data_IF_822253469730
#
_entry.id   IF_822253469730
#
_cell.length_a   1.000
_cell.length_b   1.000
_cell.length_c   1.000
_cell.angle_alpha   90.00
_cell.angle_beta   90.00
_cell.angle_gamma   90.00
#
_symmetry.space_group_name_H-M   'P 1'
#
loop_
_entity.id
_entity.type
_entity.pdbx_description
1 polymer ?
#
# COMPACT_ATOMS: atom_id res chain seq x y z
N UNK A 1 3.74 -3.89 22.40
CA UNK A 1 2.98 -5.04 23.25
C UNK A 1 2.71 -5.25 21.64
N UNK A 2 1.83 -4.71 20.65
CA UNK A 2 1.96 -5.19 19.20
C UNK A 2 2.89 -5.75 18.58
N UNK A 3 3.93 -6.12 18.96
CA UNK A 3 5.10 -6.51 18.35
C UNK A 3 4.77 -8.25 18.52
N UNK A 4 4.34 -8.39 19.83
CA UNK A 4 4.48 -10.06 20.25
C UNK A 4 3.08 -10.37 20.03
N UNK A 5 1.92 -9.55 19.56
CA UNK A 5 0.79 -10.29 19.38
C UNK A 5 0.53 -11.05 18.22
N UNK A 6 1.11 -10.75 17.14
CA UNK A 6 1.24 -11.41 15.46
C UNK A 6 1.27 -12.79 15.76
N UNK A 7 0.29 -13.36 15.52
CA UNK A 7 0.28 -15.17 14.88
C UNK A 7 1.66 -15.04 14.46
N UNK A 8 2.05 -14.06 12.95
CA UNK A 8 3.60 -14.30 12.76
C UNK A 8 4.67 -14.62 13.53
N UNK A 9 5.05 -13.55 14.99
CA UNK A 9 5.92 -13.68 15.39
C UNK A 9 5.80 -14.78 16.39
N UNK A 10 4.70 -15.27 17.10
CA UNK A 10 4.36 -16.54 17.78
C UNK A 10 4.74 -17.89 16.79
N UNK A 11 4.69 -17.78 15.57
CA UNK A 11 5.26 -18.98 14.61
C UNK A 11 6.61 -19.11 14.81
N UNK A 12 7.09 -17.64 14.54
CA UNK A 12 8.38 -18.11 14.41
C UNK A 12 9.58 -18.03 16.04
N UNK A 13 8.85 -17.91 16.50
CA UNK A 13 9.44 -17.80 18.49
C UNK A 13 9.30 -19.35 18.63
N UNK A 14 8.07 -19.81 18.15
CA UNK A 14 7.97 -21.69 18.46
C UNK A 14 8.62 -22.09 17.84
N UNK A 15 8.58 -21.80 16.43
CA UNK A 15 10.23 -22.41 15.49
C UNK A 15 11.37 -22.93 16.20
N UNK A 16 11.62 -21.35 16.24
CA UNK A 16 12.59 -21.16 17.35
C UNK A 16 13.37 -21.88 18.54
N UNK A 17 12.04 -22.35 19.02
CA UNK A 17 12.01 -23.44 20.39
C UNK A 17 11.80 -24.78 19.50
N UNK A 18 12.36 -24.83 18.66
CA UNK A 18 12.28 -26.42 18.17
C UNK A 18 10.94 -26.89 18.34
N UNK A 19 9.63 -26.18 18.49
CA UNK A 19 8.16 -26.45 17.88
C UNK A 19 7.76 -27.23 16.51
N UNK A 20 7.36 -28.26 16.59
CA UNK A 20 7.44 -28.50 15.05
C UNK A 20 5.68 -28.34 14.27
N UNK A 21 5.05 -27.45 15.40
CA UNK A 21 3.44 -26.82 15.10
C UNK A 21 3.45 -25.83 16.10
N UNK A 22 2.43 -24.79 15.87
CA UNK A 22 1.80 -23.94 16.43
C UNK A 22 -0.28 -24.23 15.94
N UNK A 23 -0.62 -24.62 17.34
CA UNK A 23 -2.08 -24.60 17.15
C UNK A 23 -2.60 -22.80 18.29
N UNK A 24 -3.23 -22.25 17.68
CA UNK A 24 -3.88 -21.42 18.02
C UNK A 24 -5.24 -21.48 18.14
N UNK A 25 -5.94 -20.82 19.20
CA UNK A 25 -7.04 -21.05 19.86
C UNK A 25 -7.33 -19.35 20.42
N UNK A 26 -9.02 -19.17 19.94
CA UNK A 26 -8.98 -17.41 20.36
C UNK A 26 -9.34 -17.55 21.98
N UNK A 27 -10.02 -18.55 22.48
CA UNK A 27 -10.45 -18.76 24.02
C UNK A 27 -11.70 -17.85 24.01
N UNK A 28 -12.17 -18.25 25.68
CA UNK A 28 -13.25 -17.65 25.91
C UNK A 28 -13.58 -16.51 26.37
N UNK A 29 -12.84 -15.64 27.04
CA UNK A 29 -12.57 -14.35 27.42
C UNK A 29 -12.13 -13.67 26.33
N UNK A 30 -12.16 -14.17 24.78
CA UNK A 30 -12.13 -13.01 23.83
C UNK A 30 -13.51 -12.08 22.70
N UNK A 31 -13.05 -11.29 22.74
CA UNK A 31 -14.09 -11.06 22.03
C UNK A 31 -14.48 -11.20 21.10
N UNK A 32 -13.84 -12.09 20.02
CA UNK A 32 -14.46 -12.86 19.16
C UNK A 32 -14.49 -14.28 19.01
N UNK A 33 -15.65 -14.34 19.55
CA UNK A 33 -16.73 -15.33 20.20
C UNK A 33 -16.43 -16.51 19.15
N UNK A 34 -15.89 -18.04 19.10
CA UNK A 34 -15.99 -18.67 18.03
C UNK A 34 -15.11 -18.77 16.75
N UNK A 35 -14.42 -18.07 16.69
CA UNK A 35 -13.55 -17.01 15.40
C UNK A 35 -12.46 -18.42 15.16
N UNK A 36 -12.31 -18.88 13.78
CA UNK A 36 -10.98 -19.31 13.66
C UNK A 36 -10.05 -18.32 12.84
N UNK A 37 -8.74 -18.31 12.78
CA UNK A 37 -7.92 -16.81 12.94
C UNK A 37 -8.12 -16.85 11.03
N UNK A 38 -8.60 -15.94 11.04
CA UNK A 38 -8.85 -15.75 9.24
C UNK A 38 -7.22 -16.38 8.40
N UNK A 39 -7.35 -17.09 7.23
CA UNK A 39 -6.42 -17.23 6.30
C UNK A 39 -6.71 -15.68 5.83
N UNK A 40 -4.99 -15.12 5.87
CA UNK A 40 -5.33 -13.91 5.26
C UNK A 40 -3.58 -13.73 4.59
N UNK A 41 -3.87 -13.54 3.49
CA UNK A 41 -2.46 -13.44 2.77
C UNK A 41 -1.86 -12.11 3.09
N UNK A 42 -0.80 -11.59 3.99
CA UNK A 42 0.29 -10.87 4.03
C UNK A 42 1.39 -10.47 3.40
N UNK A 43 1.02 -10.49 2.02
CA UNK A 43 2.21 -10.32 1.02
C UNK A 43 3.68 -10.32 1.16
N UNK A 44 4.19 -11.36 2.52
CA UNK A 44 5.02 -11.90 3.32
C UNK A 44 5.69 -13.02 2.20
N UNK A 45 6.30 -12.92 1.65
CA UNK A 45 7.55 -13.80 0.80
C UNK A 45 8.27 -15.35 1.41
N UNK A 46 8.41 -14.49 2.99
CA UNK A 46 8.84 -15.90 3.66
C UNK A 46 7.52 -16.42 4.86
N UNK A 47 7.34 -17.55 4.30
CA UNK A 47 6.86 -18.98 5.05
C UNK A 47 7.60 -18.92 6.84
N UNK A 48 6.18 -19.11 7.77
CA UNK A 48 6.89 -19.06 9.16
C UNK A 48 7.57 -20.56 9.43
N UNK A 49 7.56 -21.16 8.25
CA UNK A 49 8.38 -22.28 8.27
C UNK A 49 8.09 -23.74 9.40
N UNK A 50 6.79 -23.62 10.03
CA UNK A 50 6.40 -24.33 10.56
C UNK A 50 5.12 -23.91 10.68
N UNK A 51 4.29 -25.74 10.91
CA UNK A 51 2.34 -25.85 10.72
C UNK A 51 1.82 -24.57 11.43
N UNK A 52 1.01 -24.22 10.99
CA UNK A 52 0.01 -23.59 12.20
C UNK A 52 -1.18 -23.64 11.85
N UNK A 53 -2.07 -24.23 12.39
CA UNK A 53 -3.77 -24.22 12.58
C UNK A 53 -4.60 -23.23 13.64
N UNK A 54 -5.53 -22.86 13.12
CA UNK A 54 -6.15 -22.08 14.59
C UNK A 54 -7.24 -23.45 14.88
N UNK A 55 -8.16 -23.21 15.93
CA UNK A 55 -9.03 -24.32 16.44
C UNK A 55 -10.21 -23.88 16.96
N UNK A 56 -11.21 -24.55 17.24
CA UNK A 56 -12.01 -23.82 18.04
C UNK A 56 -11.63 -23.98 19.87
N UNK A 57 -12.28 -23.30 20.42
CA UNK A 57 -12.03 -23.46 21.90
C UNK A 57 -12.88 -24.60 22.88
N UNK A 58 -13.56 -25.28 21.67
CA UNK A 58 -14.17 -26.82 22.26
C UNK A 58 -13.18 -27.83 21.68
N UNK A 59 -12.04 -27.39 20.70
CA UNK A 59 -10.98 -28.44 19.93
C UNK A 59 -9.99 -27.70 21.61
N UNK A 60 -9.52 -27.21 21.57
CA UNK A 60 -8.63 -26.45 22.56
C UNK A 60 -8.74 -26.99 23.98
N UNK A 61 -10.38 -27.42 24.90
CA UNK A 61 -10.80 -28.06 25.67
C UNK A 61 -10.42 -29.41 25.84
N UNK A 62 -10.44 -29.94 24.53
CA UNK A 62 -10.36 -31.84 24.33
C UNK A 62 -8.50 -31.12 24.81
N UNK A 63 -7.88 -30.67 23.62
CA UNK A 63 -6.46 -30.96 24.15
C UNK A 63 -5.68 -31.22 25.12
N UNK A 64 -6.86 -29.84 26.00
CA UNK A 64 -6.25 -29.83 27.63
C UNK A 64 -6.87 -30.96 28.56
N UNK A 65 -7.88 -31.67 28.08
CA UNK A 65 -8.10 -32.75 28.77
C UNK A 65 -7.59 -33.62 30.13
N UNK A 66 -6.33 -34.25 29.10
CA UNK A 66 -5.30 -34.85 30.35
C UNK A 66 -4.37 -33.74 31.16
N UNK A 67 -5.01 -32.99 31.41
CA UNK A 67 -4.31 -32.22 32.36
C UNK A 67 -4.95 -31.23 33.51
N UNK A 68 -6.25 -31.75 33.31
CA UNK A 68 -7.31 -31.66 34.15
C UNK A 68 -7.50 -29.54 34.69
N UNK A 69 -7.48 -28.58 33.97
CA UNK A 69 -7.07 -27.61 33.11
C UNK A 69 -8.39 -27.37 31.77
N UNK A 70 -8.84 -26.36 32.14
CA UNK A 70 -9.76 -25.28 31.00
C UNK A 70 -9.05 -24.71 30.49
N UNK A 71 -9.14 -24.44 29.36
CA UNK A 71 -9.47 -23.33 28.42
C UNK A 71 -9.41 -21.90 29.39
N UNK A 72 -10.54 -21.97 30.00
CA UNK A 72 -10.90 -20.92 30.84
C UNK A 72 -9.97 -19.88 31.65
N UNK A 73 -9.75 -21.32 32.86
CA UNK A 73 -9.07 -21.34 33.62
C UNK A 73 -7.45 -20.96 33.81
N UNK A 74 -7.09 -21.31 32.46
CA UNK A 74 -5.66 -21.00 31.71
C UNK A 74 -5.44 -19.30 31.09
N UNK A 75 -6.81 -18.76 30.51
CA UNK A 75 -7.17 -17.65 30.01
C UNK A 75 -6.90 -17.00 30.99
N UNK A 76 -7.94 -16.94 32.08
CA UNK A 76 -8.15 -16.19 32.92
C UNK A 76 -6.96 -15.72 33.70
N UNK A 77 -5.72 -16.88 33.82
CA UNK A 77 -4.59 -16.38 34.65
C UNK A 77 -3.95 -15.82 33.93
N UNK A 78 -3.74 -15.64 32.41
CA UNK A 78 -3.25 -14.96 31.91
C UNK A 78 -3.32 -13.80 31.38
N UNK A 79 -4.78 -13.06 31.44
CA UNK A 79 -5.26 -12.42 30.96
C UNK A 79 -5.27 -11.36 32.76
N UNK A 80 -5.15 -11.79 33.67
CA UNK A 80 -4.85 -11.41 34.60
C UNK A 80 -2.75 -11.15 35.59
N UNK A 81 -2.20 -11.61 34.53
CA UNK A 81 -0.84 -11.29 34.33
C UNK A 81 0.00 -12.18 34.82
N UNK A 82 -0.95 -13.64 35.46
CA UNK A 82 0.04 -14.16 35.55
C UNK A 82 1.13 -14.88 34.66
N UNK A 83 2.63 -15.09 34.83
CA UNK A 83 3.85 -15.76 34.11
C UNK A 83 3.53 -17.17 34.47
N UNK A 84 2.71 -17.72 33.28
CA UNK A 84 2.75 -19.05 33.11
C UNK A 84 4.10 -19.82 32.33
N UNK A 85 4.53 -21.25 33.10
CA UNK A 85 4.99 -21.75 32.30
C UNK A 85 3.99 -22.69 31.28
N UNK A 86 4.98 -23.33 30.93
CA UNK A 86 4.51 -24.65 29.54
C UNK A 86 3.94 -25.48 30.28
N UNK A 87 2.55 -26.29 30.07
CA UNK A 87 1.78 -27.11 30.14
C UNK A 87 1.94 -28.64 29.29
N UNK A 88 2.65 -29.41 29.54
CA UNK A 88 2.66 -30.56 28.96
C UNK A 88 1.15 -31.47 29.29
N UNK A 89 0.64 -31.67 27.74
CA UNK A 89 -0.63 -31.96 27.57
C UNK A 89 -0.98 -33.92 26.99
N UNK A 90 0.35 -34.01 27.26
CA UNK A 90 0.47 -35.87 27.37
C UNK A 90 -0.22 -36.32 26.33
N UNK A 91 -0.40 -35.52 24.93
CA UNK A 91 -1.24 -35.94 23.86
C UNK A 91 -0.38 -36.24 22.68
N UNK A 92 -0.94 -36.39 21.76
CA UNK A 92 -0.27 -36.68 20.53
C UNK A 92 -1.15 -35.78 19.04
N UNK A 93 -0.71 -35.37 18.42
CA UNK A 93 -1.69 -34.72 17.13
C UNK A 93 -1.15 -34.99 16.16
N UNK A 94 -1.86 -35.50 15.22
CA UNK A 94 -1.76 -35.36 13.72
C UNK A 94 -2.23 -34.84 12.68
N UNK A 95 -1.66 -33.62 12.02
CA UNK A 95 -2.78 -33.05 11.55
C UNK A 95 -2.00 -32.98 9.97
N UNK A 96 -2.86 -33.35 8.72
CA UNK A 96 -2.45 -33.16 7.54
C UNK A 96 -2.97 -31.40 6.86
N UNK A 97 -1.99 -31.09 6.74
CA UNK A 97 -2.42 -29.73 6.18
C UNK A 97 -2.19 -29.49 4.58
N UNK A 98 -2.94 -29.22 4.11
CA UNK A 98 -3.33 -28.62 2.60
C UNK A 98 -3.48 -27.64 2.49
N UNK A 99 -2.28 -26.56 2.17
CA UNK A 99 -2.65 -25.02 1.23
C UNK A 99 -2.81 -25.42 0.13
N UNK A 100 -4.10 -24.64 -0.68
CA UNK A 100 -4.03 -24.74 -2.09
C UNK A 100 -4.05 -22.98 -2.21
N UNK A 101 -3.36 -22.61 -2.62
CA UNK A 101 -2.70 -21.41 -3.20
C UNK A 101 -3.30 -21.12 -4.69
N UNK A 102 -4.15 -19.92 -4.44
CA UNK A 102 -5.08 -19.49 -5.66
C UNK A 102 -3.68 -18.71 -6.19
N UNK A 103 -3.33 -18.87 -7.33
CA UNK A 103 -2.52 -17.71 -7.94
C UNK A 103 -3.28 -16.54 -9.13
N UNK A 104 -3.90 -15.14 -8.77
CA UNK A 104 -4.18 -14.80 -10.10
C UNK A 104 -3.45 -14.04 -9.96
N UNK A 105 -3.46 -13.27 -12.16
CA UNK A 105 -2.87 -12.42 -12.30
C UNK A 105 -3.81 -11.33 -12.36
N UNK A 106 -2.54 -10.18 -11.93
CA UNK A 106 -3.14 -8.34 -11.96
C UNK A 106 -2.51 -7.92 -13.48
N UNK A 107 -2.94 -6.94 -13.90
CA UNK A 107 -2.66 -6.01 -14.62
C UNK A 107 -1.86 -4.44 -14.60
N UNK A 108 -0.71 -4.11 -14.17
CA UNK A 108 -0.68 -2.29 -14.76
C UNK A 108 -0.78 -2.31 -16.00
N UNK A 109 -1.39 -0.86 -15.64
CA UNK A 109 -1.54 -0.16 -17.54
C UNK A 109 -1.18 0.86 -17.90
N UNK A 110 -0.30 0.99 -18.48
CA UNK A 110 0.91 2.24 -18.75
C UNK A 110 0.60 2.73 -20.21
N UNK A 111 0.41 3.81 -19.98
CA UNK A 111 0.83 4.47 -21.45
C UNK A 111 1.64 5.84 -21.16
N UNK A 112 2.61 6.21 -22.56
CA UNK A 112 3.31 6.48 -22.81
C UNK A 112 3.49 7.95 -23.44
N UNK A 113 3.74 9.37 -23.27
CA UNK A 113 3.50 10.27 -24.10
C UNK A 113 4.95 10.50 -24.18
N UNK A 114 5.46 10.29 -25.53
CA UNK A 114 7.10 10.41 -25.62
C UNK A 114 7.27 11.74 -25.95
N UNK A 115 8.66 12.25 -25.88
CA UNK A 115 9.08 13.51 -25.97
C UNK A 115 9.70 13.50 -26.86
N UNK A 116 10.20 12.51 -28.04
CA UNK A 116 10.58 12.66 -29.34
C UNK A 116 10.21 11.40 -29.98
N UNK A 117 10.68 11.28 -31.19
CA UNK A 117 9.89 10.07 -32.01
C UNK A 117 10.71 8.95 -32.05
N UNK A 118 11.80 8.46 -31.08
CA UNK A 118 12.42 7.25 -30.47
C UNK A 118 12.81 7.34 -29.52
N UNK A 119 12.56 6.67 -28.73
CA UNK A 119 12.99 6.22 -27.27
C UNK A 119 14.97 6.40 -27.03
N UNK A 120 15.07 7.60 -26.00
CA UNK A 120 16.51 7.73 -25.59
C UNK A 120 16.50 7.30 -24.30
N UNK A 121 17.60 6.00 -23.90
CA UNK A 121 17.60 5.36 -22.85
C UNK A 121 18.26 6.14 -21.59
N UNK A 122 18.98 7.34 -22.38
CA UNK A 122 19.83 7.80 -21.52
C UNK A 122 19.02 9.43 -21.22
N UNK A 123 17.81 9.41 -21.59
CA UNK A 123 16.87 10.38 -20.87
C UNK A 123 15.55 9.66 -19.60
N UNK A 124 15.98 9.92 -18.47
CA UNK A 124 15.33 9.26 -17.62
C UNK A 124 13.34 10.16 -17.58
N UNK A 125 12.36 8.99 -17.90
CA UNK A 125 11.26 9.56 -18.14
C UNK A 125 10.50 10.11 -16.66
N UNK A 126 9.58 10.58 -16.67
CA UNK A 126 8.68 11.24 -15.36
C UNK A 126 7.53 9.95 -15.59
N UNK A 127 7.05 9.85 -14.41
CA UNK A 127 6.15 8.63 -13.73
C UNK A 127 4.74 9.55 -13.62
N UNK A 128 3.68 9.65 -13.71
CA UNK A 128 2.47 9.83 -13.14
C UNK A 128 1.61 9.04 -12.80
N UNK A 129 1.09 8.49 -11.32
CA UNK A 129 0.53 7.61 -11.78
C UNK A 129 -0.57 7.19 -10.33
N UNK A 130 -1.56 6.75 -9.98
CA UNK A 130 -2.68 5.98 -9.13
C UNK A 130 -2.72 4.54 -9.13
N UNK A 131 -3.38 4.04 -7.89
CA UNK A 131 -3.78 2.92 -8.05
C UNK A 131 -5.31 2.46 -8.79
N UNK A 132 -5.66 1.43 -9.11
CA UNK A 132 -6.70 1.16 -10.12
C UNK A 132 -7.32 0.42 -9.27
N UNK A 133 -6.94 -0.34 -8.71
CA UNK A 133 -8.09 -1.72 -7.79
C UNK A 133 -8.46 -1.02 -6.57
N UNK A 134 -9.53 -1.69 -5.75
CA UNK A 134 -9.82 -1.31 -4.85
C UNK A 134 -10.04 -2.88 -3.62
N UNK A 135 -11.05 -2.55 -3.21
CA UNK A 135 -11.58 -3.89 -1.95
C UNK A 135 -12.11 -4.71 -2.68
N UNK A 136 -13.57 -3.91 -3.75
CA UNK A 136 -14.65 -4.73 -4.61
C UNK A 136 -15.21 -5.18 -3.59
N UNK A 137 -16.12 -6.81 -4.08
CA UNK A 137 -17.08 -7.61 -2.96
C UNK A 137 -16.50 -7.97 -1.97
N UNK A 138 -16.57 -7.92 -0.60
CA UNK A 138 -16.25 -8.09 0.65
C UNK A 138 -15.30 -8.03 1.26
N UNK A 139 -14.70 -7.03 0.39
CA UNK A 139 -13.45 -5.46 1.23
C UNK A 139 -11.92 -6.69 1.94
N UNK A 140 -12.38 -8.04 1.66
CA UNK A 140 -11.05 -8.44 2.81
C UNK A 140 -10.88 -8.07 3.99
N UNK A 141 -9.41 -8.38 4.51
CA UNK A 141 -9.48 -8.30 5.91
C UNK A 141 -8.79 -6.45 5.60
N UNK A 142 -9.20 -5.59 4.77
CA UNK A 142 -9.06 -4.18 4.36
C UNK A 142 -10.02 -3.74 5.01
N UNK A 143 -11.65 -4.11 4.97
CA UNK A 143 -12.26 -3.36 4.65
C UNK A 143 -12.71 -2.66 6.60
N UNK A 144 -13.02 -1.74 6.31
CA UNK A 144 -13.84 -1.18 7.92
C UNK A 144 -15.94 -1.71 7.98
N UNK A 145 -16.16 -1.90 6.74
CA UNK A 145 -17.99 -2.67 6.80
C UNK A 145 -18.06 -3.55 7.95
N UNK A 146 -19.33 -3.07 8.93
CA UNK A 146 -19.82 -4.07 9.76
C UNK A 146 -21.10 -3.88 9.79
N UNK A 147 -21.97 -5.29 10.02
CA UNK A 147 -23.22 -5.42 10.15
C UNK A 147 -23.82 -5.81 8.83
N UNK A 148 -24.26 -5.08 8.26
CA UNK A 148 -25.34 -5.53 6.75
C UNK A 148 -24.38 -4.63 6.18
N UNK A 149 -23.06 -3.92 5.73
CA UNK A 149 -22.00 -3.67 5.18
C UNK A 149 -21.38 -4.85 4.94
N UNK A 150 -20.79 -5.84 5.78
CA UNK A 150 -19.62 -6.58 4.71
C UNK A 150 -19.83 -7.29 3.92
N UNK A 151 -20.73 -7.70 3.51
CA UNK A 151 -20.91 -8.15 2.02
C UNK A 151 -21.29 -6.76 1.21
N UNK A 152 -21.04 -5.69 0.92
CA UNK A 152 -21.42 -4.87 0.08
C UNK A 152 -20.48 -4.63 -0.27
N UNK A 153 -20.37 -4.24 -2.05
CA UNK A 153 -19.23 -3.46 -2.72
C UNK A 153 -18.90 -2.30 -2.39
N UNK A 154 -17.67 -2.13 -2.09
CA UNK A 154 -16.49 -0.99 -2.12
C UNK A 154 -16.46 -0.44 -3.26
N UNK A 155 -16.40 0.65 -3.02
CA UNK A 155 -16.88 1.32 -4.52
C UNK A 155 -15.55 1.99 -5.12
N UNK A 156 -14.69 2.37 -4.01
CA UNK A 156 -13.53 2.97 -3.63
C UNK A 156 -13.37 4.51 -4.91
N UNK A 157 -14.66 5.12 -4.87
CA UNK A 157 -14.53 6.70 -5.43
C UNK A 157 -13.50 7.52 -5.16
N UNK A 158 -13.40 7.73 -4.02
CA UNK A 158 -12.12 8.51 -3.49
C UNK A 158 -10.94 8.00 -3.19
N UNK A 159 -10.97 6.57 -2.63
CA UNK A 159 -9.77 5.54 -2.73
C UNK A 159 -10.12 4.41 -4.02
N UNK A 160 -9.47 4.73 -5.16
CA UNK A 160 -8.96 5.80 -5.63
C UNK A 160 -8.87 5.85 -6.88
N UNK A 161 -10.51 6.27 -7.41
CA UNK A 161 -10.79 6.30 -8.84
C UNK A 161 -11.01 8.14 -8.51
N UNK A 162 -10.97 8.52 -7.84
CA UNK A 162 -10.18 9.93 -7.93
C UNK A 162 -9.10 10.35 -8.44
N UNK A 163 -7.89 9.09 -8.07
CA UNK A 163 -6.61 9.21 -8.31
C UNK A 163 -6.28 9.20 -9.93
N UNK A 164 -7.25 7.82 -10.37
CA UNK A 164 -7.05 7.47 -11.38
C UNK A 164 -7.61 8.59 -12.40
N UNK A 165 -8.97 9.40 -12.17
CA UNK A 165 -9.64 10.29 -12.94
C UNK A 165 -8.41 11.59 -12.95
N UNK A 166 -7.38 11.95 -12.19
CA UNK A 166 -6.49 12.75 -12.06
C UNK A 166 -5.53 12.26 -13.11
N UNK A 167 -4.84 11.10 -13.27
CA UNK A 167 -3.66 10.33 -13.69
C UNK A 167 -4.40 10.65 -15.63
N UNK A 168 -5.55 10.01 -15.66
CA UNK A 168 -6.38 10.33 -17.04
C UNK A 168 -6.80 12.25 -17.61
N UNK A 169 -7.18 13.16 -16.97
CA UNK A 169 -6.61 14.50 -17.01
C UNK A 169 -5.62 14.86 -17.63
N UNK A 170 -4.66 14.58 -16.36
CA UNK A 170 -3.60 15.06 -16.80
C UNK A 170 -2.77 14.59 -18.26
N UNK A 171 -2.95 13.15 -18.57
CA UNK A 171 -2.80 12.49 -19.94
C UNK A 171 -3.31 13.38 -20.72
N UNK A 172 -4.58 13.33 -20.54
CA UNK A 172 -5.61 14.58 -21.81
C UNK A 172 -4.64 15.39 -22.34
N UNK A 173 -4.72 16.56 -21.39
CA UNK A 173 -4.47 17.64 -21.37
C UNK A 173 -2.87 18.15 -21.62
N UNK A 174 -1.76 17.25 -21.35
CA UNK A 174 -0.26 16.99 -22.09
C UNK A 174 -0.53 16.37 -23.18
N UNK A 175 -1.16 15.48 -23.10
CA UNK A 175 -1.58 14.99 -24.81
C UNK A 175 -1.96 16.24 -26.11
N UNK A 176 -2.74 16.83 -25.56
CA UNK A 176 -3.37 17.92 -26.00
C UNK A 176 -2.80 19.33 -26.97
N UNK A 177 -1.71 19.38 -25.54
CA UNK A 177 -0.83 20.48 -25.76
C UNK A 177 0.33 20.16 -26.43
N UNK A 178 0.66 18.99 -26.87
CA UNK A 178 1.81 18.73 -27.37
C UNK A 178 1.50 18.51 -29.16
N UNK A 179 -0.20 17.95 -28.91
CA UNK A 179 -0.29 17.87 -30.35
C UNK A 179 -0.73 19.34 -30.97
N UNK A 180 -0.99 20.28 -30.35
CA UNK A 180 -1.21 21.78 -30.54
C UNK A 180 0.25 22.63 -30.90
N UNK A 181 1.29 21.96 -30.35
CA UNK A 181 2.63 22.25 -30.87
C UNK A 181 2.80 23.12 -29.30
N UNK A 182 2.27 23.12 -28.42
CA UNK A 182 2.27 24.47 -27.03
C UNK A 182 2.83 23.78 -25.57
N UNK A 183 3.42 22.17 -26.25
CA UNK A 183 4.12 21.95 -25.17
C UNK A 183 5.49 21.31 -25.93
N UNK A 184 6.98 21.59 -25.39
CA UNK A 184 8.07 20.54 -26.04
C UNK A 184 8.48 20.00 -24.77
N UNK A 185 8.54 18.51 -24.99
CA UNK A 185 9.14 18.11 -23.69
C UNK A 185 10.20 17.62 -23.94
N UNK A 186 10.78 17.24 -22.69
CA UNK A 186 12.40 16.83 -22.60
C UNK A 186 12.70 15.48 -22.26
N UNK A 187 11.44 14.80 -21.64
CA UNK A 187 11.66 13.40 -21.27
C UNK A 187 10.31 13.09 -21.79
N UNK A 188 9.93 11.85 -21.69
CA UNK A 188 8.88 10.84 -21.51
C UNK A 188 8.16 11.25 -20.11
N UNK A 189 6.97 11.26 -20.51
CA UNK A 189 5.81 10.96 -19.18
C UNK A 189 5.47 9.27 -19.35
N UNK A 190 5.38 8.48 -18.42
CA UNK A 190 4.32 7.43 -18.10
C UNK A 190 3.56 7.50 -17.12
N UNK A 191 2.30 7.17 -18.08
CA UNK A 191 1.11 7.76 -17.36
C UNK A 191 1.06 5.86 -16.68
N UNK A 192 1.04 6.02 -15.31
CA UNK A 192 0.57 4.13 -14.76
C UNK A 192 -1.07 4.08 -14.34
N UNK A 193 -1.71 3.17 -14.18
CA UNK A 193 -2.38 2.48 -13.49
C UNK A 193 -1.80 1.38 -12.34
N UNK A 194 -1.91 1.34 -11.38
CA UNK A 194 -1.33 0.16 -10.75
C UNK A 194 -1.91 -0.33 -10.07
N UNK A 195 -1.81 -2.04 -9.98
CA UNK A 195 -3.18 -2.85 -9.68
C UNK A 195 -2.10 -3.39 -8.61
N UNK A 196 -3.67 -3.86 -7.42
CA UNK A 196 -3.08 -4.64 -5.94
C UNK A 196 -2.26 -3.93 -5.15
N UNK A 197 -2.62 -2.41 -5.12
CA UNK A 197 -2.21 -2.03 -3.96
C UNK A 197 -2.78 -2.00 -3.00
N UNK A 198 -3.83 -2.35 -2.35
CA UNK A 198 -4.44 -2.77 -1.13
C UNK A 198 -4.08 -3.87 -0.70
N UNK A 199 -3.42 -4.96 -2.23
CA UNK A 199 -2.94 -6.15 -1.42
C UNK A 199 -1.32 -5.78 -1.44
N UNK A 200 -1.08 -4.87 -0.94
CA UNK A 200 0.24 -4.59 -0.31
C UNK A 200 1.23 -3.98 -2.03
N UNK A 201 0.81 -2.99 -2.48
CA UNK A 201 1.59 -2.21 -3.68
C UNK A 201 2.19 -3.36 -4.49
N UNK A 202 1.40 -4.80 -4.91
CA UNK A 202 2.09 -5.52 -5.87
C UNK A 202 2.63 -4.87 -7.08
N UNK A 203 1.56 -3.76 -7.96
CA UNK A 203 1.86 -3.49 -8.77
C UNK A 203 3.14 -2.65 -9.33
N UNK A 204 3.15 -1.75 -8.32
CA UNK A 204 4.20 -0.76 -8.01
C UNK A 204 5.72 -1.51 -7.96
N UNK A 205 5.73 -2.60 -7.15
CA UNK A 205 6.91 -3.18 -6.70
C UNK A 205 6.88 -3.94 -8.00
N UNK A 206 6.06 -4.64 -8.49
CA UNK A 206 6.77 -5.52 -9.82
C UNK A 206 6.71 -4.94 -10.89
N UNK A 207 6.56 -4.14 -11.26
CA UNK A 207 6.89 -2.66 -12.18
C UNK A 207 8.37 -2.33 -11.52
N UNK A 208 9.23 -1.85 -10.80
CA UNK A 208 10.56 -1.47 -10.06
C UNK A 208 11.67 -2.43 -10.38
N UNK A 209 11.10 -3.78 -9.46
CA UNK A 209 11.49 -4.78 -9.75
C UNK A 209 12.07 -5.54 -11.09
N UNK A 210 10.93 -5.87 -11.82
CA UNK A 210 11.06 -6.49 -13.23
C UNK A 210 12.18 -5.40 -13.71
N UNK A 211 11.63 -3.71 -13.85
CA UNK A 211 12.64 -2.77 -14.93
C UNK A 211 14.03 -2.94 -14.03
N UNK A 212 14.08 -3.11 -12.54
CA UNK A 212 15.20 -3.35 -12.41
C UNK A 212 16.17 -4.61 -12.94
N UNK A 213 15.62 -5.87 -11.98
CA UNK A 213 16.13 -6.98 -13.50
C UNK A 213 16.21 -6.27 -14.74
N UNK A 214 15.73 -6.31 -15.85
CA UNK A 214 15.97 -5.79 -16.46
C UNK A 214 17.01 -5.52 -16.94
N UNK A 215 17.41 -4.10 -16.51
CA UNK A 215 18.06 -2.78 -16.51
C UNK A 215 20.01 -3.63 -16.37
N UNK A 216 19.65 -4.10 -14.85
CA UNK A 216 20.67 -4.45 -13.96
C UNK A 216 20.96 -6.18 -13.58
N UNK A 217 20.48 -6.63 -13.81
CA UNK A 217 20.20 -8.35 -13.94
C UNK A 217 19.66 -8.29 -12.31
N UNK A 218 19.75 -7.41 -11.02
CA UNK A 218 19.08 -8.06 -9.91
C UNK A 218 17.89 -6.98 -9.72
N UNK A 219 16.89 -7.59 -9.22
CA UNK A 219 14.96 -6.98 -9.06
C UNK A 219 15.68 -5.80 -8.24
N UNK A 220 16.19 -5.91 -7.29
CA UNK A 220 16.63 -5.37 -5.59
C UNK A 220 17.53 -4.20 -5.70
N UNK A 221 18.02 -3.72 -7.30
CA UNK A 221 19.00 -2.67 -7.68
C UNK A 221 18.38 -1.47 -7.45
N UNK A 222 19.00 -0.74 -7.01
CA UNK A 222 18.47 0.97 -7.06
C UNK A 222 18.35 1.43 -8.96
N UNK A 223 17.57 2.04 -8.76
CA UNK A 223 17.15 3.09 -10.44
C UNK A 223 17.56 4.22 -10.38
N UNK A 224 18.20 4.52 -9.40
CA UNK A 224 18.56 6.35 -9.23
C UNK A 224 19.12 6.21 -10.70
N UNK A 225 18.50 7.85 -10.83
CA UNK A 225 19.08 8.50 -12.19
C UNK A 225 17.95 7.52 -13.34
N UNK A 226 17.00 6.25 -13.51
CA UNK A 226 16.91 5.99 -14.12
C UNK A 226 15.44 6.63 -14.76
N UNK A 227 14.72 7.07 -13.87
CA UNK A 227 13.32 7.68 -13.59
C UNK A 227 13.78 8.91 -13.17
N UNK A 228 13.32 10.11 -13.99
CA UNK A 228 12.90 11.55 -13.24
C UNK A 228 12.57 11.94 -11.57
N UNK A 229 11.52 11.05 -11.71
CA UNK A 229 10.45 11.20 -10.30
C UNK A 229 9.34 10.44 -10.96
N UNK A 230 8.33 10.03 -9.47
CA UNK A 230 7.61 9.54 -9.27
C UNK A 230 6.42 10.48 -8.92
N UNK A 231 5.24 10.70 -9.46
CA UNK A 231 4.17 11.97 -8.80
C UNK A 231 2.98 10.69 -9.10
N UNK A 232 2.48 10.62 -7.86
CA UNK A 232 1.30 9.86 -7.38
C UNK A 232 0.11 11.01 -6.93
N UNK A 233 -0.71 9.92 -6.91
CA UNK A 233 -2.01 10.47 -6.39
C UNK A 233 -3.31 9.54 -6.14
N UNK A 234 -3.53 9.44 -4.68
CA UNK A 234 -4.00 8.62 -3.85
C UNK A 234 -4.84 9.25 -2.79
N UNK A 235 -6.66 9.34 -3.11
CA UNK A 235 -7.61 10.11 -2.56
C UNK A 235 -6.91 11.34 -2.83
N UNK A 236 -7.45 12.07 -3.49
CA UNK A 236 -7.44 13.16 -4.15
C UNK A 236 -9.33 14.18 -4.27
N UNK A 237 -10.06 13.65 -3.64
CA UNK A 237 -11.59 13.84 -4.20
C UNK A 237 -12.27 14.07 -2.86
N UNK A 238 -11.35 14.02 -1.79
CA UNK A 238 -12.00 14.41 -0.63
C UNK A 238 -11.31 15.13 0.55
N UNK A 239 -11.15 16.49 -0.62
CA UNK A 239 -10.80 17.81 0.08
C UNK A 239 -11.14 18.71 1.19
N UNK A 240 -10.60 18.57 2.42
CA UNK A 240 -11.62 18.70 3.80
C UNK A 240 -10.97 20.19 4.25
N UNK A 241 -9.20 20.91 4.55
CA UNK A 241 -8.84 22.06 5.01
C UNK A 241 -7.50 22.00 3.96
N UNK A 242 -6.66 21.26 3.71
CA UNK A 242 -5.52 21.41 2.20
C UNK A 242 -5.27 19.66 1.84
N UNK A 243 -3.97 20.01 0.95
CA UNK A 243 -4.01 19.19 0.14
C UNK A 243 -2.63 18.81 1.16
N UNK A 244 -2.60 17.45 1.28
CA UNK A 244 -1.79 16.64 1.75
C UNK A 244 -0.44 16.56 0.53
N UNK A 245 0.90 16.63 0.59
CA UNK A 245 1.57 16.49 -0.14
C UNK A 245 3.18 16.23 0.36
N UNK A 246 3.31 14.65 0.04
CA UNK A 246 4.02 13.59 1.04
C UNK A 246 5.38 13.46 0.16
N UNK A 247 6.20 12.87 1.04
CA UNK A 247 7.70 12.81 0.26
C UNK A 247 8.73 13.86 -0.36
N UNK A 248 8.17 15.19 0.58
CA UNK A 248 9.15 16.55 0.35
C UNK A 248 10.65 15.97 0.59
N UNK A 249 10.73 15.33 1.26
CA UNK A 249 12.60 14.83 1.58
C UNK A 249 12.49 14.46 0.70
N UNK A 250 12.60 13.32 -0.52
CA UNK A 250 12.99 13.01 -1.31
C UNK A 250 14.17 13.84 -2.34
N UNK A 251 13.76 14.90 -2.79
CA UNK A 251 14.17 15.96 -2.93
C UNK A 251 14.31 16.90 -3.13
N UNK A 252 15.64 17.90 -3.02
CA UNK A 252 15.04 19.24 -3.07
C UNK A 252 14.95 19.97 -3.66
N UNK A 253 13.70 19.43 -5.13
CA UNK A 253 13.65 20.42 -5.83
C UNK A 253 11.33 20.92 -5.52
N UNK A 254 11.28 20.07 -4.55
CA UNK A 254 10.04 19.71 -4.18
C UNK A 254 9.43 20.97 -3.93
N UNK A 255 10.15 21.66 -2.67
CA UNK A 255 9.44 22.75 -2.38
C UNK A 255 9.17 23.95 -2.84
N UNK A 256 10.44 24.48 -4.05
CA UNK A 256 10.50 24.88 -4.46
C UNK A 256 8.68 25.30 -6.35
N UNK A 257 9.49 23.93 -6.57
CA UNK A 257 8.69 23.49 -7.50
C UNK A 257 6.97 23.26 -7.32
N UNK A 258 6.50 22.72 -6.34
CA UNK A 258 5.17 23.11 -5.57
C UNK A 258 5.40 24.77 -5.30
N UNK A 259 5.56 25.22 -4.68
CA UNK A 259 5.08 27.06 -4.74
C UNK A 259 5.32 28.08 -5.83
N UNK A 260 5.83 27.21 -6.81
CA UNK A 260 5.84 27.90 -8.14
C UNK A 260 4.53 27.46 -8.87
N UNK A 261 3.93 26.56 -8.31
CA UNK A 261 3.07 25.94 -9.64
C UNK A 261 1.64 25.57 -8.57
N UNK A 262 1.52 26.18 -7.46
CA UNK A 262 0.42 26.25 -6.73
C UNK A 262 0.05 27.63 -6.75
N UNK A 263 1.05 28.60 -6.76
CA UNK A 263 0.97 30.31 -7.26
C UNK A 263 -0.30 30.83 -7.95
N UNK A 264 -0.63 30.13 -8.91
CA UNK A 264 -2.00 30.48 -9.94
C UNK A 264 -2.82 29.97 -8.96
N UNK A 265 -2.89 28.68 -8.22
CA UNK A 265 -4.03 28.42 -8.03
C UNK A 265 -4.50 28.33 -6.88
N UNK A 266 -3.78 28.72 -5.70
CA UNK A 266 -3.92 29.12 -4.31
C UNK A 266 -4.85 28.07 -3.82
N UNK A 267 -4.31 26.92 -3.57
CA UNK A 267 -4.56 25.59 -2.97
C UNK A 267 -3.73 25.59 -1.18
N UNK A 268 -4.83 25.89 -0.58
CA UNK A 268 -3.56 25.38 1.03
C UNK A 268 -3.41 23.90 0.63
N UNK A 269 -2.05 24.10 1.34
CA UNK A 269 -1.28 22.87 1.30
C UNK A 269 -0.63 22.83 2.56
N UNK A 270 -0.50 20.98 3.11
CA UNK A 270 0.48 21.05 4.05
C UNK A 270 1.34 19.89 3.16
N UNK A 271 2.92 20.02 4.04
CA UNK A 271 3.85 19.31 3.52
C UNK A 271 4.26 18.25 4.71
N UNK A 272 5.00 17.17 3.77
CA UNK A 272 5.36 16.26 4.72
C UNK A 272 6.56 15.76 4.37
N UNK A 273 7.56 15.50 4.84
CA UNK A 273 9.12 15.24 4.49
C UNK A 273 8.71 13.42 3.98
N UNK A 274 8.82 12.33 5.23
CA UNK A 274 8.79 11.27 4.92
C UNK A 274 8.04 10.44 3.15
N UNK A 275 8.73 10.02 2.70
CA UNK A 275 8.74 9.50 1.70
C UNK A 275 8.30 7.78 1.74
N UNK A 276 8.62 7.25 3.07
CA UNK A 276 8.11 6.32 3.37
C UNK A 276 6.34 5.80 3.99
N UNK A 277 5.89 5.36 2.84
CA UNK A 277 4.57 6.08 2.70
C UNK A 277 3.35 4.52 2.58
N UNK A 278 2.46 4.26 2.98
CA UNK A 278 1.64 3.00 2.58
C UNK A 278 0.86 3.54 1.13
N UNK A 279 1.82 3.92 -0.02
CA UNK A 279 1.16 4.42 -1.10
C UNK A 279 2.23 3.63 -2.20
N UNK A 280 1.68 3.62 -3.34
CA UNK A 280 3.28 2.99 -4.57
C UNK A 280 4.09 3.93 -5.19
N UNK A 281 4.24 4.97 -4.44
CA UNK A 281 5.40 6.13 -4.27
C UNK A 281 6.13 5.60 -3.22
N UNK A 282 6.24 4.48 -2.42
CA UNK A 282 7.30 4.25 -1.86
C UNK A 282 7.90 3.35 -2.37
N UNK A 283 7.63 2.51 -3.47
CA UNK A 283 8.26 1.30 -4.34
C UNK A 283 8.92 2.19 -5.38
N UNK A 284 8.74 3.66 -6.10
CA UNK A 284 9.76 4.17 -6.66
C UNK A 284 10.82 4.74 -5.60
N UNK A 285 11.18 5.09 -4.18
CA UNK A 285 11.61 5.82 -3.24
C UNK A 285 12.61 4.88 -2.82
N UNK A 286 12.29 3.46 -2.33
CA UNK A 286 12.87 2.73 -2.09
C UNK A 286 13.69 2.33 -3.09
N UNK A 287 13.88 2.02 -4.60
CA UNK A 287 14.61 2.12 -5.55
C UNK A 287 15.31 3.39 -5.97
N UNK A 288 15.33 4.51 -5.21
CA UNK A 288 16.10 5.52 -5.54
C UNK A 288 15.63 6.42 -6.31
N UNK A 289 13.87 6.88 -6.21
CA UNK A 289 13.78 7.53 -7.04
C UNK A 289 13.31 8.62 -6.78
N UNK A 290 12.91 10.39 -6.83
CA UNK A 290 12.21 10.70 -6.01
C UNK A 290 10.64 10.87 -6.14
N UNK A 291 10.03 11.15 -5.03
CA UNK A 291 8.79 10.85 -4.83
C UNK A 291 7.83 11.95 -4.55
N UNK A 292 6.74 12.08 -4.87
CA UNK A 292 5.78 13.44 -4.38
C UNK A 292 4.30 12.88 -4.40
N UNK A 293 3.43 12.47 -3.12
CA UNK A 293 2.37 11.76 -3.21
C UNK A 293 0.73 13.36 -2.56
N UNK A 294 0.47 13.17 -3.68
CA UNK A 294 -0.77 13.84 -3.45
C UNK A 294 -1.76 12.98 -2.68
N UNK A 295 -2.50 13.65 -1.28
CA UNK A 295 -3.52 13.02 -0.50
C UNK A 295 -4.50 14.07 0.14
N UNK A 296 -5.24 14.30 -0.04
CA UNK A 296 -6.59 14.88 0.70
C UNK A 296 -6.88 14.60 2.46
N UNK A 297 -6.40 13.72 2.87
CA UNK A 297 -6.54 13.19 4.39
C UNK A 297 -7.00 12.14 4.48
N UNK A 298 -7.70 10.97 5.27
CA UNK A 298 -8.79 9.85 5.31
C UNK A 298 -9.75 10.16 6.09
N UNK A 299 -10.67 10.04 5.85
CA UNK A 299 -12.17 10.27 5.63
C UNK A 299 -13.18 8.70 6.65
N UNK A 300 -14.27 9.20 6.99
CA UNK A 300 -15.18 7.92 7.57
C UNK A 300 -15.56 6.89 6.72
N UNK A 301 -15.37 7.34 5.07
CA UNK A 301 -15.97 6.21 4.38
C UNK A 301 -14.20 5.48 4.05
N UNK A 302 -13.54 6.12 3.90
CA UNK A 302 -12.09 5.04 4.15
C UNK A 302 -12.16 3.80 4.51
N UNK A 303 -12.13 2.96 3.25
CA UNK A 303 -12.61 1.20 3.24
C UNK A 303 -13.84 1.22 3.58
N UNK A 304 -14.47 1.38 2.67
CA UNK A 304 -16.23 1.43 3.51
C UNK A 304 -16.92 1.60 2.06
N UNK A 305 -18.13 0.36 1.98
CA UNK A 305 -18.69 0.51 0.56
C UNK A 305 -19.69 2.00 0.56
N UNK A 306 -19.48 2.48 1.02
CA UNK A 306 -20.06 4.42 1.16
C UNK A 306 -18.86 4.73 0.92
N UNK A 307 -17.94 4.65 0.55
CA UNK A 307 -16.71 5.63 -0.47
C UNK A 307 -17.30 5.71 -2.04
N UNK A 308 -18.08 6.65 -2.30
CA UNK A 308 -19.17 6.49 -3.25
C UNK A 308 -19.12 8.04 -4.57
N UNK A 309 -19.08 8.12 -5.38
CA UNK A 309 -18.81 9.01 -6.62
C UNK A 309 -19.69 10.81 -6.36
N UNK A 310 -21.09 10.27 -5.49
CA UNK A 310 -22.01 11.27 -4.96
C UNK A 310 -21.06 11.94 -3.71
N UNK A 311 -19.80 11.58 -3.42
CA UNK A 311 -19.60 12.36 -2.30
C UNK A 311 -18.38 12.85 -2.85
N UNK A 312 -17.52 12.92 -3.86
CA UNK A 312 -15.82 13.46 -4.60
C UNK A 312 -16.82 15.06 -4.65
N UNK A 313 -15.41 15.99 -4.21
CA UNK A 313 -15.47 16.78 -4.17
C UNK A 313 -14.76 17.27 -5.56
N UNK A 314 -15.45 17.36 -6.58
CA UNK A 314 -14.94 17.77 -7.84
C UNK A 314 -13.99 18.40 -8.57
N UNK A 315 -14.46 19.71 -7.78
CA UNK A 315 -13.86 21.22 -7.83
C UNK A 315 -12.45 21.09 -7.10
N UNK A 316 -12.39 20.96 -5.98
CA UNK A 316 -11.24 20.62 -5.30
C UNK A 316 -10.33 19.53 -6.15
N UNK A 317 -10.34 18.26 -6.47
CA UNK A 317 -10.34 17.63 -7.55
C UNK A 317 -9.52 17.95 -8.76
N UNK A 318 -10.42 18.81 -9.42
CA UNK A 318 -9.74 19.44 -10.29
C UNK A 318 -8.83 20.44 -10.09
N UNK A 319 -8.67 20.89 -9.01
CA UNK A 319 -7.53 21.86 -8.94
C UNK A 319 -5.99 21.12 -8.48
N UNK A 320 -6.69 20.28 -7.46
CA UNK A 320 -5.25 19.37 -7.50
C UNK A 320 -5.01 18.54 -8.57
N UNK A 321 -5.81 18.01 -9.31
CA UNK A 321 -4.90 17.30 -10.95
C UNK A 321 -4.76 18.71 -11.40
N UNK A 322 -5.18 19.86 -11.34
CA UNK A 322 -4.28 20.57 -12.40
C UNK A 322 -2.81 21.20 -11.70
N UNK A 323 -2.82 21.03 -10.12
CA UNK A 323 -1.87 21.09 -9.74
C UNK A 323 -0.08 20.15 -10.28
N UNK A 324 -0.84 19.02 -9.89
CA UNK A 324 0.07 18.01 -10.22
C UNK A 324 0.26 17.92 -11.38
N UNK A 325 -1.10 18.26 -12.94
CA UNK A 325 -0.41 18.27 -13.95
C UNK A 325 0.61 19.38 -14.53
N UNK A 326 0.57 20.77 -13.77
CA UNK A 326 1.39 21.88 -13.74
C UNK A 326 2.55 21.33 -12.94
N UNK A 327 2.88 20.34 -12.29
CA UNK A 327 4.27 20.25 -11.58
C UNK A 327 4.74 18.98 -12.43
N UNK A 328 3.73 18.08 -13.22
CA UNK A 328 3.95 17.25 -14.10
C UNK A 328 4.84 17.82 -15.54
N UNK A 329 4.34 18.95 -15.65
CA UNK A 329 4.92 19.54 -17.36
C UNK A 329 6.05 20.33 -16.87
N UNK A 330 6.38 20.75 -15.50
CA UNK A 330 7.43 21.37 -14.74
C UNK A 330 8.50 20.83 -15.12
N UNK A 331 8.45 19.35 -14.72
CA UNK A 331 9.47 18.02 -14.82
C UNK A 331 9.64 18.16 -16.00
N UNK A 332 8.89 17.99 -16.88
CA UNK A 332 8.61 17.09 -18.03
C UNK A 332 9.55 18.12 -19.15
N UNK A 333 9.58 19.31 -19.01
CA UNK A 333 10.31 20.82 -19.74
C UNK A 333 11.16 20.82 -19.14
N UNK A 334 11.74 20.48 -17.72
CA UNK A 334 13.48 20.79 -17.43
C UNK A 334 14.13 19.95 -18.08
N UNK A 335 15.51 20.80 -18.33
CA UNK A 335 16.90 20.43 -18.64
C UNK A 335 17.67 19.02 -17.31
N UNK A 336 17.30 19.21 -16.58
CA UNK A 336 17.65 18.19 -15.59
C UNK A 336 16.57 17.74 -14.53
N UNK A 337 16.68 16.62 -13.74
CA UNK A 337 15.23 16.15 -13.44
C UNK A 337 15.93 16.41 -11.63
N UNK A 338 14.79 15.81 -11.28
CA UNK A 338 14.88 15.82 -9.75
C UNK A 338 15.95 15.39 -9.00
N UNK A 339 16.85 16.10 -7.80
CA UNK A 339 18.07 15.05 -7.35
C UNK A 339 17.22 14.06 -6.44
N UNK A 340 17.94 13.21 -6.03
CA UNK A 340 17.37 12.15 -5.09
C UNK A 340 17.71 12.11 -3.70
N UNK A 341 17.11 12.57 -2.88
CA UNK A 341 17.67 12.65 -1.10
C UNK A 341 17.36 11.20 -0.25
N UNK A 342 18.24 10.44 0.15
CA UNK A 342 17.20 9.22 0.76
C UNK A 342 17.35 9.83 2.17
N UNK A 343 16.59 9.84 2.47
CA UNK A 343 15.82 10.08 4.17
C UNK A 343 16.00 8.92 5.04
N UNK A 344 16.10 8.85 6.08
CA UNK A 344 16.17 7.62 7.64
C UNK A 344 15.00 7.20 7.61
N UNK A 345 14.77 6.17 7.49
CA UNK A 345 13.70 5.91 7.46
C UNK A 345 12.95 5.81 9.04
N UNK A 346 11.34 6.12 9.60
CA UNK A 346 10.53 6.67 10.51
C UNK A 346 11.57 5.58 11.80
N UNK A 347 12.42 5.70 13.01
CA UNK A 347 12.40 5.07 13.85
C UNK A 347 11.04 4.81 14.46
N UNK A 348 10.63 2.62 14.45
CA UNK A 348 9.97 2.43 14.79
C UNK A 348 9.48 3.15 16.36
N UNK A 349 8.90 3.80 16.63
CA UNK A 349 8.48 4.28 18.10
C UNK A 349 7.27 3.22 18.30
#
# INVERSE_FOLDING_TARGET
LSRYSSLRYKALTARQKGARGLIVVSGPNSKVVQQLAPMTFDASLASSGIAAISVTDAVGDKLLAGTGKTLKELQDKLDNGDLMGGIDCKGTLAANIVIQQEKKKGRNVLAVLPYGAEPDPHVAPLIVGAHIDHLGSSGGSNSRAKGDEVNKIHHGADDNASGVGGVLEIAQWLADLKKQGKLTLKRDIIFAAWSGEELGLLGSNHFVEAYAKMIKGDANAKLTGMFAACLNMDMIGRFQKSLVLQGLGSSSLWAKEIEKRNAPIGLPITTQNDAHLPTDSTAFYLKGIPTLNAFTGSHADYHMPSDTADKIDYQNAAKITKLMGLIARGIATADAAPDYITMEAPKNS
#
